data_IF_565369937276
#
_entry.id   IF_565369937276
#
_cell.length_a   1.000
_cell.length_b   1.000
_cell.length_c   1.000
_cell.angle_alpha   90.00
_cell.angle_beta   90.00
_cell.angle_gamma   90.00
#
_symmetry.space_group_name_H-M   'P 1'
#
loop_
_entity.id
_entity.type
_entity.pdbx_description
1 polymer ?
#
# COMPACT_ATOMS: atom_id res chain seq x y z
N UNK A 1 -6.62 -11.76 -1.31
CA UNK A 1 -6.43 -10.08 -1.09
C UNK A 1 -7.34 -9.55 0.17
N UNK A 2 -9.00 -10.18 0.01
CA UNK A 2 -9.93 -9.25 0.81
C UNK A 2 -9.59 -9.25 2.89
N UNK A 3 -9.27 -10.84 2.81
CA UNK A 3 -8.92 -10.59 3.77
C UNK A 3 -7.34 -9.49 4.59
N UNK A 4 -6.21 -9.65 3.89
CA UNK A 4 -5.38 -8.66 4.11
C UNK A 4 -5.96 -7.20 3.62
N UNK A 5 -6.46 -7.06 3.23
CA UNK A 5 -7.07 -5.51 3.09
C UNK A 5 -8.00 -5.07 4.59
N UNK A 6 -8.79 -5.73 4.93
CA UNK A 6 -9.28 -5.62 6.48
C UNK A 6 -8.44 -5.67 7.42
N UNK A 7 -7.07 -6.14 6.95
CA UNK A 7 -6.01 -6.38 7.98
C UNK A 7 -5.34 -5.20 8.42
N UNK A 8 -5.54 -3.73 7.32
CA UNK A 8 -5.07 -2.85 7.18
C UNK A 8 -5.66 -1.64 8.03
N UNK A 9 -4.92 -2.28 9.53
CA UNK A 9 -5.87 -1.32 10.48
C UNK A 9 -4.68 -1.05 11.48
N UNK A 10 -5.36 0.28 12.11
CA UNK A 10 -4.57 1.08 13.36
C UNK A 10 -4.20 0.49 14.40
N UNK A 11 -5.53 -0.48 14.69
CA UNK A 11 -5.36 -1.11 16.10
C UNK A 11 -3.95 -2.32 16.17
N UNK A 12 -3.54 -2.98 15.09
CA UNK A 12 -2.59 -3.67 15.31
C UNK A 12 -1.33 -3.66 14.13
N UNK A 13 -0.23 -2.27 14.73
CA UNK A 13 0.54 -2.17 13.44
C UNK A 13 1.26 -3.38 13.24
N UNK A 14 1.41 -4.44 14.15
CA UNK A 14 2.15 -5.86 12.84
C UNK A 14 1.70 -6.53 12.15
N UNK A 15 0.16 -6.84 12.95
CA UNK A 15 -0.91 -7.20 11.80
C UNK A 15 -0.64 -6.58 10.25
N UNK A 16 -1.13 -4.65 10.52
CA UNK A 16 -1.34 -3.94 9.49
C UNK A 16 0.40 -4.09 8.74
N UNK A 17 1.12 -4.05 9.16
CA UNK A 17 2.27 -3.91 8.72
C UNK A 17 3.00 -5.18 7.52
N UNK A 18 2.30 -6.68 8.04
CA UNK A 18 1.93 -8.05 7.51
C UNK A 18 1.92 -7.70 6.47
N UNK A 19 0.12 -7.26 6.63
CA UNK A 19 -0.74 -7.42 5.41
C UNK A 19 -0.47 -6.38 4.23
N UNK A 20 0.05 -4.96 4.57
CA UNK A 20 1.00 -4.35 3.76
C UNK A 20 1.92 -4.54 3.00
N UNK A 21 3.09 -5.45 3.20
CA UNK A 21 4.02 -6.11 3.11
C UNK A 21 3.88 -6.97 1.89
N UNK A 22 2.97 -8.26 2.56
CA UNK A 22 2.16 -9.33 1.42
C UNK A 22 1.17 -8.94 -0.03
N UNK A 23 0.25 -8.07 1.19
CA UNK A 23 0.09 -6.61 -0.68
C UNK A 23 0.27 -6.20 -1.60
N UNK A 24 1.78 -5.39 -1.48
CA UNK A 24 2.99 -5.09 -2.32
C UNK A 24 3.58 -6.14 -3.26
N UNK A 25 3.90 -7.17 -2.05
CA UNK A 25 4.27 -8.29 -2.86
C UNK A 25 3.47 -8.90 -4.35
N UNK A 26 1.97 -8.98 -3.89
CA UNK A 26 1.03 -9.88 -4.60
C UNK A 26 0.27 -9.11 -5.51
N UNK A 27 1.06 -7.68 -5.95
CA UNK A 27 0.41 -6.53 -6.81
C UNK A 27 1.47 -7.60 -8.29
N UNK A 28 2.12 -7.81 -8.29
CA UNK A 28 2.72 -8.22 -9.43
C UNK A 28 2.08 -9.68 -9.86
N UNK A 29 1.35 -10.18 -9.32
CA UNK A 29 0.30 -11.68 -9.55
C UNK A 29 -1.13 -11.40 -9.35
N UNK A 30 -1.14 -9.99 -9.60
CA UNK A 30 -3.24 -9.58 -9.35
C UNK A 30 -3.40 -9.00 -10.94
N UNK A 31 -3.66 -10.54 -11.58
CA UNK A 31 -4.52 -10.76 -12.80
C UNK A 31 -5.49 -9.85 -13.21
N UNK A 32 -6.53 -9.49 -11.53
CA UNK A 32 -7.86 -8.82 -11.84
C UNK A 32 -7.53 -7.26 -11.37
N UNK A 33 -6.10 -6.98 -11.12
CA UNK A 33 -5.55 -5.41 -11.25
C UNK A 33 -6.51 -4.49 -10.00
N UNK A 34 -6.82 -5.40 -8.85
CA UNK A 34 -7.49 -5.43 -7.68
C UNK A 34 -6.96 -3.81 -6.78
N UNK A 35 -5.69 -4.39 -7.22
CA UNK A 35 -4.80 -3.10 -6.27
C UNK A 35 -4.73 -2.11 -6.61
N UNK A 36 -5.59 -1.61 -8.03
CA UNK A 36 -6.11 0.14 -8.46
C UNK A 36 -7.02 0.31 -7.78
N UNK A 37 -7.76 -0.68 -7.34
CA UNK A 37 -9.17 0.29 -6.61
C UNK A 37 -8.87 0.19 -5.10
N UNK A 38 -8.07 -1.28 -4.44
CA UNK A 38 -7.90 -0.93 -3.46
C UNK A 38 -6.55 -0.18 -2.42
N UNK A 39 -5.77 0.18 -3.23
CA UNK A 39 -4.65 0.78 -3.20
C UNK A 39 -4.49 2.22 -2.05
N UNK A 40 -5.99 2.58 -1.91
CA UNK A 40 -5.65 4.11 -1.28
C UNK A 40 -6.08 3.41 0.21
N UNK A 41 -6.49 2.02 0.56
CA UNK A 41 -6.06 1.49 2.32
C UNK A 41 -5.00 1.20 2.14
N UNK A 42 -4.13 0.53 1.00
CA UNK A 42 -3.02 -0.04 1.67
C UNK A 42 -1.96 1.16 1.94
N UNK A 43 -2.25 2.23 1.01
CA UNK A 43 -1.45 3.93 1.43
C UNK A 43 -1.73 4.90 3.05
N UNK A 44 -2.59 4.36 3.11
CA UNK A 44 -3.69 4.82 4.49
C UNK A 44 -2.16 4.32 5.41
N UNK A 45 -1.55 3.00 5.75
CA UNK A 45 -0.78 2.89 6.64
C UNK A 45 0.69 3.23 6.29
N UNK A 46 0.68 4.08 5.41
CA UNK A 46 1.69 4.77 4.96
C UNK A 46 1.89 6.00 5.92
N UNK A 47 0.72 6.85 5.91
CA UNK A 47 -0.01 8.02 7.20
C UNK A 47 0.22 7.71 8.72
N UNK A 48 0.76 6.76 8.91
CA UNK A 48 0.34 6.10 10.36
C UNK A 48 1.59 7.06 11.41
N UNK A 49 0.94 7.64 12.38
CA UNK A 49 1.34 8.58 13.57
C UNK A 49 3.00 8.27 13.97
N UNK A 50 3.28 7.21 13.26
CA UNK A 50 4.84 6.11 13.92
C UNK A 50 6.04 6.41 12.54
N UNK A 51 6.31 7.09 13.20
CA UNK A 51 7.46 7.43 11.70
C UNK A 51 7.71 5.72 11.50
N UNK A 52 8.39 4.93 12.32
CA UNK A 52 9.05 3.77 11.79
C UNK A 52 8.13 3.29 10.71
N UNK A 53 6.63 3.35 11.22
CA UNK A 53 5.81 2.73 10.38
C UNK A 53 5.75 2.58 9.13
N UNK A 54 4.98 4.54 8.94
CA UNK A 54 5.08 5.02 7.98
C UNK A 54 5.97 4.64 6.90
N UNK A 55 7.36 4.90 7.16
CA UNK A 55 8.85 4.54 6.31
C UNK A 55 8.47 3.31 5.96
N UNK A 56 8.61 1.79 6.69
CA UNK A 56 8.65 0.97 6.64
C UNK A 56 7.23 0.61 5.29
N UNK A 57 6.31 0.75 5.31
CA UNK A 57 5.34 0.96 4.37
C UNK A 57 5.16 1.43 3.67
N UNK A 58 5.59 2.74 3.55
CA UNK A 58 6.01 3.31 1.84
C UNK A 58 7.00 3.01 1.49
N UNK A 59 8.43 2.08 1.86
CA UNK A 59 9.27 1.76 1.22
C UNK A 59 8.55 0.02 0.76
N UNK A 60 7.77 -0.78 0.90
CA UNK A 60 7.11 -1.68 0.59
C UNK A 60 6.03 -1.46 -0.79
N UNK A 61 5.34 -0.39 -0.14
CA UNK A 61 3.95 -0.13 -1.24
C UNK A 61 4.95 0.15 -2.60
N UNK A 62 5.49 0.61 -2.86
CA UNK A 62 7.12 1.19 -3.98
C UNK A 62 7.30 -0.33 -4.97
N UNK A 63 6.68 -1.76 -3.91
CA UNK A 63 6.96 -2.29 -4.96
C UNK A 63 5.70 -3.05 -5.80
N UNK A 64 4.33 -2.18 -5.25
CA UNK A 64 3.45 -1.83 -6.52
C UNK A 64 4.06 -1.79 -7.49
N UNK A 65 4.88 -0.85 -7.87
CA UNK A 65 4.81 -0.48 -9.69
C UNK A 65 5.48 -1.48 -10.49
N UNK A 66 6.09 -2.59 -9.51
CA UNK A 66 6.24 -3.54 -10.70
C UNK A 66 5.14 -4.09 -11.22
N UNK A 67 3.95 -4.05 -10.76
CA UNK A 67 2.72 -4.83 -11.40
C UNK A 67 2.61 -4.20 -12.78
N UNK A 68 3.08 -3.21 -13.28
CA UNK A 68 2.70 -2.44 -14.49
C UNK A 68 2.54 -0.70 -14.52
N UNK A 69 2.77 0.35 -15.63
CA UNK A 69 2.32 1.36 -15.93
C UNK A 69 1.04 1.66 -15.37
N UNK A 70 0.08 1.30 -15.26
CA UNK A 70 -1.24 1.72 -14.45
C UNK A 70 -1.43 1.97 -13.01
N UNK A 71 -0.19 0.93 -12.11
CA UNK A 71 0.13 0.87 -11.15
C UNK A 71 0.65 2.00 -10.61
N UNK A 72 2.00 2.58 -11.57
CA UNK A 72 2.96 2.98 -11.19
C UNK A 72 2.76 4.55 -11.27
N UNK A 73 1.50 4.84 -12.67
CA UNK A 73 0.48 5.95 -12.43
C UNK A 73 -0.26 6.36 -11.00
N UNK A 74 -0.76 5.55 -10.93
CA UNK A 74 -1.59 5.60 -9.12
C UNK A 74 -0.76 5.64 -8.44
N UNK A 75 0.51 5.34 -8.09
CA UNK A 75 1.44 5.75 -6.69
C UNK A 75 1.86 6.67 -6.56
N UNK A 76 2.53 7.22 -8.35
CA UNK A 76 2.89 8.96 -8.26
C UNK A 76 1.70 9.78 -8.19
N UNK A 77 0.74 9.42 -8.46
CA UNK A 77 -0.65 10.57 -8.02
C UNK A 77 -0.99 10.20 -6.42
N UNK A 78 -0.46 9.34 -6.03
CA UNK A 78 -0.79 9.52 -4.65
C UNK A 78 0.29 10.32 -3.68
N UNK A 79 1.76 10.05 -4.22
CA UNK A 79 2.23 10.50 -3.86
C UNK A 79 2.74 11.83 -4.05
N UNK A 80 2.35 12.64 -5.24
CA UNK A 80 2.02 13.79 -5.08
C UNK A 80 1.26 14.66 -4.48
N UNK A 81 -0.17 13.59 -4.54
CA UNK A 81 -1.22 14.37 -3.73
C UNK A 81 -0.63 14.81 -1.66
N UNK A 82 -0.14 14.06 -1.50
CA UNK A 82 0.22 13.22 -0.34
C UNK A 82 1.57 14.28 0.11
N UNK A 83 2.28 14.64 -0.97
CA UNK A 83 3.23 15.58 -0.80
C UNK A 83 2.74 17.33 -0.79
N UNK A 84 1.81 17.42 -1.32
CA UNK A 84 0.79 18.66 -1.22
C UNK A 84 -0.01 19.18 -0.05
N UNK A 85 -0.23 17.89 0.63
CA UNK A 85 -1.24 18.14 2.22
C UNK A 85 -0.04 18.41 3.24
#
# INVERSE_FOLDING_TARGET
>A
MNQLIEDLTWKDNHKSFRAAQLLSNLAISDHEKRMLVDFAKLYDVAKNPKFVMARHSLQRIWQVVLAGEEQKDMIMNHLIEGFKS
#
